data_IF_391383618321
#
_entry.id   IF_391383618321
#
_cell.length_a   1.000
_cell.length_b   1.000
_cell.length_c   1.000
_cell.angle_alpha   90.00
_cell.angle_beta   90.00
_cell.angle_gamma   90.00
#
_symmetry.space_group_name_H-M   'P 1'
#
loop_
_entity.id
_entity.type
_entity.pdbx_description
1 polymer ?
#
# COMPACT_ATOMS: atom_id res chain seq x y z
N UNK A 1 4.87 1.30 -4.39
CA UNK A 1 3.58 1.04 -4.12
C UNK A 1 2.53 2.06 -4.31
N UNK A 2 1.33 1.10 -4.23
CA UNK A 2 0.25 0.97 -5.03
C UNK A 2 -1.12 1.22 -4.14
N UNK A 3 -1.40 2.31 -3.78
CA UNK A 3 -2.93 2.74 -3.49
C UNK A 3 -4.26 2.46 -4.20
N UNK A 4 -4.96 1.45 -3.65
CA UNK A 4 -6.30 1.39 -4.42
C UNK A 4 -7.45 1.74 -3.78
N UNK A 5 -8.31 2.79 -4.19
CA UNK A 5 -9.21 3.77 -3.53
C UNK A 5 -10.71 2.92 -4.72
N UNK A 6 -11.53 2.39 -3.81
CA UNK A 6 -13.20 2.17 -5.03
C UNK A 6 -13.25 3.72 -4.97
N UNK A 7 -13.13 4.03 -6.47
CA UNK A 7 -13.72 5.73 -6.42
C UNK A 7 -15.35 5.98 -6.56
N UNK A 8 -15.75 7.05 -6.04
CA UNK A 8 -16.99 7.26 -6.15
C UNK A 8 -17.87 7.37 -7.70
N UNK A 9 -18.73 6.90 -7.50
CA UNK A 9 -19.67 6.37 -8.87
C UNK A 9 -18.99 7.99 -10.02
N UNK A 10 -18.64 7.47 -10.78
CA UNK A 10 -18.25 8.39 -11.54
C UNK A 10 -16.47 8.79 -12.15
N UNK A 11 -15.69 8.54 -11.37
CA UNK A 11 -14.17 8.91 -10.95
C UNK A 11 -13.64 6.69 -11.44
N UNK A 12 -12.40 7.56 -11.85
CA UNK A 12 -11.09 6.29 -12.05
C UNK A 12 -10.54 5.21 -11.17
N UNK A 13 -10.20 4.53 -10.87
CA UNK A 13 -9.20 4.12 -9.86
C UNK A 13 -7.87 5.23 -9.65
N UNK A 14 -7.82 5.97 -8.69
CA UNK A 14 -6.79 6.89 -8.42
C UNK A 14 -5.24 6.16 -7.80
N UNK A 15 -4.33 6.23 -8.34
CA UNK A 15 -3.20 4.84 -8.28
C UNK A 15 -2.34 6.30 -7.66
N UNK A 16 -2.14 6.63 -6.60
CA UNK A 16 -0.78 7.10 -6.14
C UNK A 16 0.35 6.42 -5.36
N UNK A 17 1.48 6.33 -6.24
CA UNK A 17 2.98 5.60 -6.21
C UNK A 17 3.83 6.48 -5.37
N UNK A 18 4.47 5.96 -4.60
CA UNK A 18 5.73 6.03 -4.22
C UNK A 18 6.62 4.93 -4.31
N UNK A 19 8.04 5.67 -4.46
CA UNK A 19 9.23 4.79 -4.63
C UNK A 19 9.72 5.12 -3.10
N UNK A 20 10.08 4.35 -2.24
CA UNK A 20 10.76 4.02 -1.34
C UNK A 20 12.42 4.11 -1.13
N UNK A 21 12.74 4.79 -0.65
CA UNK A 21 14.56 5.08 -1.06
C UNK A 21 15.37 5.34 0.54
N UNK A 22 14.07 5.71 1.51
CA UNK A 22 14.92 5.56 2.64
C UNK A 22 13.88 5.53 3.87
N UNK A 23 13.97 5.57 5.23
CA UNK A 23 12.71 6.01 6.47
C UNK A 23 11.88 7.15 6.39
N UNK A 24 12.77 8.15 5.76
CA UNK A 24 11.52 9.10 5.44
C UNK A 24 10.42 8.87 4.94
N UNK A 25 10.48 8.12 3.50
CA UNK A 25 9.75 8.11 2.50
C UNK A 25 8.45 7.11 3.06
N UNK A 26 9.45 5.94 3.39
CA UNK A 26 8.11 5.31 4.66
C UNK A 26 7.28 6.08 5.52
N UNK A 27 8.18 6.47 5.99
CA UNK A 27 6.73 7.67 7.29
C UNK A 27 5.82 8.27 6.61
N UNK A 28 6.23 9.39 5.56
CA UNK A 28 5.57 10.18 4.88
C UNK A 28 4.19 8.81 4.31
N UNK A 29 4.53 8.10 3.58
CA UNK A 29 3.59 6.97 3.17
C UNK A 29 2.66 6.39 3.72
N UNK A 30 3.01 6.15 5.48
CA UNK A 30 2.31 5.34 6.41
C UNK A 30 1.27 7.03 6.84
N UNK A 31 1.95 8.04 6.95
CA UNK A 31 1.08 9.54 7.15
C UNK A 31 0.19 9.59 5.94
N UNK A 32 0.66 9.81 5.20
CA UNK A 32 -0.54 9.74 4.08
C UNK A 32 -2.03 8.82 4.06
N UNK A 33 -1.67 7.35 4.23
CA UNK A 33 -2.79 6.15 4.37
C UNK A 33 -3.48 6.87 5.42
N UNK A 34 -2.80 7.07 6.87
CA UNK A 34 -3.96 7.78 7.74
C UNK A 34 -4.43 8.32 7.54
N UNK A 35 -4.16 9.62 6.90
CA UNK A 35 -4.78 10.60 6.53
C UNK A 35 -5.95 10.47 5.44
N UNK A 36 -5.86 9.60 4.47
CA UNK A 36 -6.65 9.42 3.33
C UNK A 36 -7.99 8.40 3.52
N UNK A 37 -7.43 6.82 4.83
CA UNK A 37 -8.39 6.26 5.55
C UNK A 37 -9.37 6.87 5.87
N UNK A 38 -9.46 7.64 6.40
CA UNK A 38 -10.75 8.82 6.31
C UNK A 38 -11.70 7.80 7.43
N UNK A 39 -11.05 7.21 8.94
CA UNK A 39 -11.14 6.30 9.93
C UNK A 39 -11.44 4.78 9.33
N UNK A 40 -11.64 4.66 8.26
CA UNK A 40 -11.27 2.85 7.30
C UNK A 40 -10.28 2.38 7.76
N UNK A 41 -10.09 0.98 7.95
CA UNK A 41 -9.39 0.10 8.30
C UNK A 41 -8.27 0.08 7.06
N UNK A 42 -7.02 -0.10 7.00
CA UNK A 42 -6.52 -0.14 5.84
C UNK A 42 -4.87 -1.13 5.85
N UNK A 43 -4.84 -1.54 5.12
CA UNK A 43 -2.86 -2.07 4.85
C UNK A 43 -2.14 -1.64 3.85
N UNK A 44 -0.99 -0.85 4.70
CA UNK A 44 -0.36 -0.46 3.29
C UNK A 44 1.04 -2.29 3.47
N UNK A 45 1.65 -1.72 2.31
CA UNK A 45 2.60 -3.25 1.62
C UNK A 45 3.64 -2.27 0.96
N UNK A 46 4.72 -2.59 1.12
CA UNK A 46 5.50 -2.34 0.08
C UNK A 46 6.07 -3.10 -0.70
N UNK A 47 6.80 -3.09 -1.82
CA UNK A 47 6.85 -4.09 -2.48
C UNK A 47 8.75 -3.71 -2.77
N UNK A 48 9.29 -4.86 -2.57
CA UNK A 48 10.53 -4.92 -2.49
C UNK A 48 10.87 -5.51 -4.00
N UNK A 49 11.35 -5.23 -4.90
CA UNK A 49 11.85 -5.31 -6.27
C UNK A 49 13.40 -6.08 -5.69
N UNK A 50 13.93 -7.64 -6.32
CA UNK A 50 14.92 -7.85 -5.75
C UNK A 50 15.24 -7.72 -7.39
N UNK A 51 16.82 -7.12 -7.25
CA UNK A 51 17.71 -7.09 -8.66
C UNK A 51 17.37 -8.26 -9.77
N UNK A 52 16.56 -7.36 -10.98
CA UNK A 52 16.33 -8.80 -11.67
C UNK A 52 17.14 -9.92 -12.39
N UNK A 53 17.27 -10.79 -11.50
CA UNK A 53 17.88 -11.99 -12.06
C UNK A 53 17.47 -12.82 -12.79
N UNK A 54 17.42 -12.56 -14.28
CA UNK A 54 16.76 -13.03 -15.46
C UNK A 54 15.40 -12.92 -15.68
N UNK A 55 15.22 -13.28 -16.68
CA UNK A 55 13.63 -13.91 -17.55
C UNK A 55 12.57 -14.34 -16.95
N UNK A 56 12.54 -14.70 -15.20
CA UNK A 56 11.73 -14.94 -14.43
C UNK A 56 10.46 -14.10 -14.44
N UNK A 57 9.45 -15.14 -13.77
CA UNK A 57 7.96 -14.30 -13.39
C UNK A 57 8.41 -13.43 -12.11
N UNK A 58 8.11 -12.01 -11.99
CA UNK A 58 7.91 -11.19 -11.05
C UNK A 58 7.52 -11.94 -9.58
N UNK A 59 8.23 -12.47 -8.50
CA UNK A 59 8.08 -12.97 -7.89
C UNK A 59 8.07 -11.67 -6.73
N UNK A 60 7.85 -11.07 -6.41
CA UNK A 60 7.57 -9.80 -5.49
C UNK A 60 7.68 -10.34 -4.10
N UNK A 61 8.29 -9.76 -3.50
CA UNK A 61 7.64 -9.93 -1.59
C UNK A 61 7.26 -8.74 -1.18
N UNK A 62 5.99 -8.60 -0.69
CA UNK A 62 5.27 -7.69 -0.23
C UNK A 62 5.92 -7.91 1.73
N UNK A 63 6.11 -6.23 1.71
CA UNK A 63 6.31 -6.38 3.15
C UNK A 63 5.34 -5.75 3.59
N UNK A 64 4.58 -6.06 4.45
CA UNK A 64 3.39 -5.17 5.46
C UNK A 64 4.10 -3.95 6.04
N UNK A 65 3.94 -2.66 6.53
CA UNK A 65 4.50 -1.53 6.98
C UNK A 65 3.59 -1.30 7.92
N UNK A 66 2.19 -1.00 7.50
CA UNK A 66 1.18 -0.46 8.67
C UNK A 66 -0.06 -1.42 8.52
N UNK A 67 -1.61 -0.86 9.32
CA UNK A 67 -2.69 -0.99 9.48
C UNK A 67 -3.08 -1.75 9.76
N UNK A 68 -3.92 -2.48 9.76
CA UNK A 68 -5.17 -3.46 10.52
C UNK A 68 -6.10 -4.05 8.79
N UNK A 69 -6.03 -5.79 8.74
CA UNK A 69 -6.87 -6.39 8.15
C UNK A 69 -8.19 -5.73 7.88
N UNK A 70 -8.75 -4.39 6.51
CA UNK A 70 -9.86 -4.30 6.30
C UNK A 70 -11.26 -5.21 6.47
N UNK A 71 -10.60 -6.61 6.44
CA UNK A 71 -12.02 -7.54 6.41
C UNK A 71 -11.67 -8.55 7.62
N UNK A 72 -10.79 -8.25 8.46
CA UNK A 72 -10.90 -8.54 10.06
C UNK A 72 -12.55 -8.15 10.72
N UNK A 73 -13.31 -9.74 10.93
CA UNK A 73 -14.41 -9.42 11.94
C UNK A 73 -13.74 -8.22 12.78
N UNK A 74 -14.77 -7.64 13.50
CA UNK A 74 -15.03 -6.65 14.66
C UNK A 74 -14.86 -7.77 15.64
N UNK A 75 -14.37 -8.37 16.61
CA UNK A 75 -13.77 -8.98 17.82
C UNK A 75 -15.23 -8.14 18.82
N UNK A 76 -16.23 -9.67 18.74
CA UNK A 76 -17.16 -9.44 19.39
C UNK A 76 -17.12 -9.58 21.10
#
# INVERSE_FOLDING_TARGET
MNYWERPAPGFGWNLDAWTLSGTADVLEAIRWAEDHAKERRFELFAEVEPEPAGNHPRETTLVRLAGTDPNASPAG
#
